data_IF_775176313499
#
_entry.id   IF_775176313499
#
_cell.length_a   1.000
_cell.length_b   1.000
_cell.length_c   1.000
_cell.angle_alpha   90.00
_cell.angle_beta   90.00
_cell.angle_gamma   90.00
#
_symmetry.space_group_name_H-M   'P 1'
#
loop_
_entity.id
_entity.type
_entity.pdbx_description
1 polymer ?
#
# COMPACT_ATOMS: atom_id res chain seq x y z
N UNK A 1 -39.57 -33.44 22.11
CA UNK A 1 -40.12 -33.48 20.63
C UNK A 1 -39.19 -32.71 19.47
N UNK A 2 -38.15 -33.32 18.27
CA UNK A 2 -37.87 -32.56 17.70
C UNK A 2 -38.42 -32.74 16.90
N UNK A 3 -38.89 -31.04 16.53
CA UNK A 3 -39.33 -30.72 14.93
C UNK A 3 -38.00 -30.93 14.21
N UNK A 4 -38.58 -31.72 13.21
CA UNK A 4 -37.78 -32.24 11.99
C UNK A 4 -39.13 -31.37 10.93
N UNK A 5 -38.44 -30.31 10.55
CA UNK A 5 -38.94 -29.69 9.16
C UNK A 5 -38.09 -30.12 8.00
N UNK A 6 -38.89 -31.33 7.38
CA UNK A 6 -38.37 -31.86 6.15
C UNK A 6 -39.10 -30.40 4.96
N UNK A 7 -37.45 -29.86 5.59
CA UNK A 7 -37.27 -28.37 4.12
C UNK A 7 -36.32 -28.36 3.21
N UNK A 8 -36.88 -28.25 1.94
CA UNK A 8 -35.77 -29.04 0.82
C UNK A 8 -34.90 -28.26 0.52
N UNK A 9 -33.51 -28.05 0.56
CA UNK A 9 -32.74 -27.42 0.37
C UNK A 9 -32.54 -25.69 0.28
N UNK A 10 -33.33 -25.73 -1.08
CA UNK A 10 -33.18 -24.32 -0.88
C UNK A 10 -34.35 -23.67 0.16
N UNK A 11 -35.28 -23.92 0.79
CA UNK A 11 -35.56 -23.41 2.20
C UNK A 11 -35.08 -23.65 3.43
N UNK A 12 -33.98 -24.86 3.27
CA UNK A 12 -33.03 -25.07 4.62
C UNK A 12 -32.11 -23.61 3.99
N UNK A 13 -31.19 -23.52 2.97
CA UNK A 13 -30.33 -22.42 2.82
C UNK A 13 -31.01 -21.05 2.82
N UNK A 14 -31.66 -20.58 2.42
CA UNK A 14 -32.38 -19.70 2.72
C UNK A 14 -32.76 -19.36 4.25
N UNK A 15 -33.18 -19.83 4.92
CA UNK A 15 -33.36 -19.70 7.19
C UNK A 15 -32.45 -19.73 7.71
N UNK A 16 -30.75 -20.50 6.88
CA UNK A 16 -29.80 -20.50 7.27
C UNK A 16 -28.86 -18.93 6.60
N UNK A 17 -29.42 -18.49 5.86
CA UNK A 17 -28.74 -17.30 4.97
C UNK A 17 -29.07 -15.88 5.82
N UNK A 18 -30.77 -16.50 6.06
CA UNK A 18 -31.33 -15.22 7.25
C UNK A 18 -30.96 -14.97 8.32
N UNK A 19 -30.87 -15.94 9.00
CA UNK A 19 -30.17 -16.19 10.35
C UNK A 19 -28.68 -15.68 10.39
N UNK A 20 -27.95 -16.01 9.51
CA UNK A 20 -26.35 -15.14 9.15
C UNK A 20 -26.70 -13.86 8.92
N UNK A 21 -27.11 -13.25 8.24
CA UNK A 21 -27.49 -11.75 8.11
C UNK A 21 -28.28 -11.59 9.57
N UNK A 22 -28.99 -11.88 9.83
CA UNK A 22 -29.34 -10.89 11.36
C UNK A 22 -28.83 -11.29 12.44
N UNK A 23 -27.62 -12.18 13.04
CA UNK A 23 -26.63 -12.02 13.71
C UNK A 23 -25.24 -10.67 12.65
N UNK A 24 -25.48 -10.96 11.74
CA UNK A 24 -24.37 -9.53 11.35
C UNK A 24 -24.94 -8.67 11.73
N UNK A 25 -26.13 -8.35 11.51
CA UNK A 25 -26.79 -6.67 11.58
C UNK A 25 -26.63 -6.59 13.27
N UNK A 26 -26.63 -7.60 13.95
CA UNK A 26 -27.07 -7.16 15.48
C UNK A 26 -25.53 -7.19 15.95
N UNK A 27 -24.68 -7.57 15.62
CA UNK A 27 -22.90 -7.42 15.82
C UNK A 27 -22.61 -5.86 15.04
N UNK A 28 -23.10 -5.82 14.28
CA UNK A 28 -22.81 -4.20 13.60
C UNK A 28 -23.42 -3.39 14.14
N UNK A 29 -24.58 -3.18 14.77
CA UNK A 29 -25.17 -2.64 15.79
C UNK A 29 -24.63 -2.33 17.18
N UNK A 30 -24.15 -3.23 17.31
CA UNK A 30 -23.26 -3.42 18.87
C UNK A 30 -21.86 -2.36 18.76
N UNK A 31 -21.49 -2.82 17.59
CA UNK A 31 -19.38 -2.01 17.45
C UNK A 31 -20.17 -1.04 17.14
N UNK A 32 -21.28 -0.17 16.31
CA UNK A 32 -21.63 1.16 15.88
C UNK A 32 -21.89 2.07 17.08
N UNK A 33 -22.97 0.84 18.43
CA UNK A 33 -23.03 1.54 19.89
C UNK A 33 -22.41 2.01 20.41
N UNK A 34 -21.31 1.04 20.58
CA UNK A 34 -19.90 0.80 21.74
C UNK A 34 -19.06 1.77 20.81
N UNK A 35 -18.87 2.03 19.57
CA UNK A 35 -17.77 3.13 18.78
C UNK A 35 -18.52 4.65 19.08
N UNK A 36 -19.92 4.88 19.82
CA UNK A 36 -20.35 5.89 20.45
C UNK A 36 -20.52 6.15 21.13
N UNK A 37 -20.07 5.13 22.26
CA UNK A 37 -19.53 5.40 23.77
C UNK A 37 -18.39 6.72 23.63
N UNK A 38 -18.85 7.63 23.84
CA UNK A 38 -17.86 8.91 24.46
C UNK A 38 -16.75 8.17 25.51
N UNK A 39 -15.93 7.80 25.54
CA UNK A 39 -15.18 7.84 26.60
C UNK A 39 -14.97 8.88 26.82
N UNK A 40 -14.89 10.06 28.65
CA UNK A 40 -14.53 11.21 28.66
C UNK A 40 -13.12 11.26 28.56
N UNK A 41 -12.47 11.88 28.10
CA UNK A 41 -11.05 12.45 27.93
C UNK A 41 -10.34 13.18 29.26
N UNK A 42 -11.43 13.32 29.76
CA UNK A 42 -11.58 14.42 31.01
C UNK A 42 -10.08 13.51 32.22
N UNK A 43 -9.22 13.77 32.50
CA UNK A 43 -7.76 13.36 32.66
C UNK A 43 -6.89 12.21 31.97
N UNK A 44 -7.39 11.87 30.49
CA UNK A 44 -6.53 11.23 30.01
C UNK A 44 -5.08 11.76 30.30
N UNK A 45 -4.62 12.68 30.44
CA UNK A 45 -3.52 13.30 29.98
C UNK A 45 -3.37 13.81 31.54
N UNK A 46 -1.70 13.57 31.90
CA UNK A 46 -1.15 14.33 32.88
C UNK A 46 -0.18 15.83 32.89
N UNK A 47 -1.07 16.18 33.43
CA UNK A 47 -0.62 17.70 33.56
C UNK A 47 0.35 17.91 34.76
N UNK A 48 1.27 18.40 34.38
CA UNK A 48 3.27 18.59 35.65
C UNK A 48 2.80 19.85 35.36
N UNK A 49 2.63 20.73 36.24
CA UNK A 49 3.12 22.08 36.60
C UNK A 49 2.07 23.23 35.66
N UNK A 50 1.25 22.66 35.25
CA UNK A 50 -0.05 23.26 33.88
C UNK A 50 0.76 23.45 32.97
N UNK A 51 1.87 22.07 32.18
CA UNK A 51 2.06 22.10 31.29
C UNK A 51 1.52 20.38 30.41
N UNK A 52 1.04 20.20 29.53
CA UNK A 52 1.27 19.12 28.61
C UNK A 52 1.91 18.11 28.79
N UNK A 53 1.89 16.95 29.28
CA UNK A 53 2.63 15.79 29.04
C UNK A 53 4.04 16.05 28.05
N UNK A 54 3.63 16.60 27.02
CA UNK A 54 4.17 16.70 25.46
C UNK A 54 5.87 17.46 25.93
N UNK A 55 5.42 17.93 27.05
CA UNK A 55 7.23 19.15 27.20
C UNK A 55 7.63 18.20 27.85
N UNK A 56 7.56 16.70 28.56
CA UNK A 56 8.40 15.73 29.06
C UNK A 56 8.69 14.88 27.78
N UNK A 57 8.15 14.58 26.87
CA UNK A 57 8.11 13.75 25.91
C UNK A 57 9.47 13.79 25.02
N UNK A 58 10.36 13.37 25.25
CA UNK A 58 11.77 13.86 23.83
C UNK A 58 11.01 13.25 22.46
N UNK A 59 11.59 14.32 22.17
CA UNK A 59 10.70 13.74 19.97
C UNK A 59 12.13 13.15 19.68
N UNK A 60 12.33 11.79 20.00
CA UNK A 60 13.32 10.66 19.47
C UNK A 60 12.39 10.62 18.06
N UNK A 61 12.99 10.93 16.90
CA UNK A 61 12.59 10.12 15.55
C UNK A 61 12.67 8.87 15.64
N UNK A 62 11.23 8.40 15.52
CA UNK A 62 11.33 6.65 15.54
C UNK A 62 12.09 6.59 13.94
N UNK A 63 12.48 5.30 14.18
CA UNK A 63 13.51 4.08 13.41
C UNK A 63 12.96 4.08 11.88
N UNK A 64 11.68 4.03 12.12
CA UNK A 64 10.95 3.82 10.78
C UNK A 64 10.19 5.47 10.06
N UNK A 65 10.43 6.75 10.61
CA UNK A 65 10.61 7.53 10.28
C UNK A 65 12.20 7.77 9.29
N UNK A 66 13.26 7.56 9.99
CA UNK A 66 14.15 7.96 9.60
C UNK A 66 14.48 6.95 8.58
N UNK A 67 14.04 5.56 8.48
CA UNK A 67 14.41 4.80 7.34
C UNK A 67 13.66 5.37 6.27
N UNK A 68 12.57 5.68 5.94
CA UNK A 68 11.75 6.48 5.49
C UNK A 68 11.95 8.07 4.15
N UNK A 69 12.40 8.19 5.73
CA UNK A 69 13.34 9.54 5.03
C UNK A 69 14.00 9.85 4.62
N UNK A 70 15.46 8.56 4.46
CA UNK A 70 16.35 7.88 3.69
C UNK A 70 16.06 7.85 2.35
N UNK A 71 15.08 6.61 2.54
CA UNK A 71 14.09 6.19 1.38
C UNK A 71 13.68 7.22 0.41
N UNK A 72 12.88 8.05 0.81
CA UNK A 72 12.57 8.84 0.15
C UNK A 72 13.44 10.21 -0.53
N UNK A 73 14.60 10.54 0.01
CA UNK A 73 15.57 10.95 -0.46
C UNK A 73 16.63 10.72 -1.38
N UNK A 74 16.65 8.98 -1.43
CA UNK A 74 17.20 8.53 -2.14
C UNK A 74 16.21 8.56 -3.69
N UNK A 75 15.17 8.21 -3.57
CA UNK A 75 14.05 8.12 -4.33
C UNK A 75 13.98 8.94 -5.49
N UNK A 76 14.09 10.30 -4.62
CA UNK A 76 13.52 11.72 -5.41
C UNK A 76 14.78 12.17 -5.52
N UNK A 77 15.53 11.89 -5.36
CA UNK A 77 17.51 12.01 -6.27
C UNK A 77 17.11 11.19 -7.76
N UNK A 78 16.82 10.37 -7.51
CA UNK A 78 16.75 9.13 -8.75
C UNK A 78 16.07 9.33 -9.51
N UNK A 79 14.93 9.66 -8.78
CA UNK A 79 13.84 10.23 -10.42
C UNK A 79 13.90 11.59 -10.84
N UNK A 80 14.41 12.81 -9.74
CA UNK A 80 14.99 14.19 -10.38
C UNK A 80 16.26 13.75 -11.71
N UNK A 81 16.93 12.77 -11.28
CA UNK A 81 18.32 12.44 -12.36
C UNK A 81 17.94 11.62 -13.71
N UNK A 82 16.86 10.78 -13.19
CA UNK A 82 16.10 10.02 -14.65
C UNK A 82 15.42 10.79 -15.52
N UNK A 83 14.33 11.52 -14.78
CA UNK A 83 13.77 12.69 -15.38
C UNK A 83 14.74 13.97 -16.41
N UNK A 84 15.46 14.44 -15.59
CA UNK A 84 16.34 15.70 -16.34
C UNK A 84 17.81 14.86 -17.60
N UNK A 85 18.01 13.79 -17.05
CA UNK A 85 18.82 12.90 -17.95
C UNK A 85 18.31 12.74 -19.03
N UNK A 86 17.17 12.14 -18.50
CA UNK A 86 16.28 10.55 -19.83
C UNK A 86 15.20 11.78 -20.99
N UNK A 87 14.49 12.80 -20.21
CA UNK A 87 13.55 13.59 -20.29
C UNK A 87 14.07 15.14 -20.71
N UNK A 88 14.80 15.05 -21.41
CA UNK A 88 15.83 16.53 -21.32
C UNK A 88 14.64 17.74 -22.97
N UNK A 89 13.77 17.01 -23.55
CA UNK A 89 13.18 17.95 -24.32
C UNK A 89 13.62 17.71 -25.70
N UNK A 90 14.69 17.55 -25.76
CA UNK A 90 16.19 17.59 -26.59
C UNK A 90 15.73 16.78 -27.99
N UNK A 91 15.43 17.38 -28.75
CA UNK A 91 15.34 15.95 -29.82
C UNK A 91 16.64 14.94 -30.14
N UNK A 92 17.49 15.71 -30.47
CA UNK A 92 18.68 15.09 -30.50
C UNK A 92 19.54 14.40 -29.40
N UNK A 93 19.34 14.51 -28.01
CA UNK A 93 19.63 13.64 -26.92
C UNK A 93 18.73 12.23 -27.54
N UNK A 94 17.45 11.90 -27.51
CA UNK A 94 16.62 11.44 -28.19
C UNK A 94 17.27 10.57 -29.09
N UNK A 95 17.64 10.98 -30.64
CA UNK A 95 18.25 10.35 -31.61
C UNK A 95 19.55 10.10 -31.08
N UNK A 96 20.41 10.50 -30.39
CA UNK A 96 21.33 10.23 -29.69
C UNK A 96 21.41 8.53 -28.86
N UNK A 97 19.91 8.64 -27.87
CA UNK A 97 19.70 7.26 -27.49
C UNK A 97 19.19 6.15 -27.95
N UNK A 98 18.63 6.13 -29.53
CA UNK A 98 17.51 5.49 -30.25
C UNK A 98 18.94 5.10 -31.44
N UNK A 99 20.20 5.73 -31.64
CA UNK A 99 21.35 5.51 -32.50
C UNK A 99 22.07 4.27 -31.80
N UNK A 100 22.41 4.35 -30.63
CA UNK A 100 23.25 3.70 -29.56
C UNK A 100 22.33 2.58 -29.02
N UNK A 101 21.06 2.65 -28.99
CA UNK A 101 20.37 1.18 -28.96
C UNK A 101 20.02 0.35 -30.30
N UNK A 102 20.09 1.20 -31.46
CA UNK A 102 20.10 0.26 -32.20
C UNK A 102 21.57 -0.33 -32.45
N UNK A 103 22.52 0.46 -32.76
CA UNK A 103 23.83 -0.17 -32.20
C UNK A 103 24.08 -1.46 -31.72
N UNK A 104 23.41 -1.51 -30.81
CA UNK A 104 23.63 -3.03 -29.75
C UNK A 104 22.76 -3.42 -29.99
N UNK A 105 21.56 -3.46 -30.84
CA UNK A 105 20.76 -4.35 -31.23
C UNK A 105 21.40 -5.09 -32.49
N UNK A 106 21.82 -4.02 -33.39
CA UNK A 106 22.76 -4.77 -34.19
C UNK A 106 23.93 -5.30 -34.21
N UNK A 107 24.35 -5.05 -32.69
CA UNK A 107 25.92 -5.81 -32.65
C UNK A 107 25.24 -7.16 -32.28
N UNK A 108 24.20 -7.38 -31.47
CA UNK A 108 23.12 -8.49 -30.65
C UNK A 108 23.11 -9.56 -31.76
N UNK A 109 23.11 -8.75 -33.20
CA UNK A 109 21.96 -9.75 -34.01
C UNK A 109 23.02 -10.31 -35.35
N UNK A 110 24.61 -9.53 -35.22
CA UNK A 110 25.58 -9.92 -35.69
C UNK A 110 26.35 -10.87 -34.49
N UNK A 111 26.43 -10.94 -34.07
CA UNK A 111 26.77 -11.97 -32.83
C UNK A 111 26.52 -13.33 -32.94
N UNK A 112 24.47 -13.18 -32.80
CA UNK A 112 23.30 -14.00 -33.08
C UNK A 112 24.07 -15.06 -34.49
N UNK A 113 24.16 -14.22 -35.44
CA UNK A 113 24.31 -14.51 -36.83
C UNK A 113 25.64 -15.17 -36.72
N UNK A 114 26.71 -14.97 -36.69
CA UNK A 114 27.84 -15.27 -35.99
C UNK A 114 27.55 -16.88 -35.65
N UNK A 115 26.68 -17.10 -34.43
CA UNK A 115 27.06 -18.19 -33.63
C UNK A 115 25.78 -18.99 -34.51
N UNK A 116 24.92 -18.90 -35.36
CA UNK A 116 24.04 -19.61 -36.38
C UNK A 116 24.77 -20.21 -37.38
N UNK A 117 25.82 -19.22 -37.89
CA UNK A 117 26.59 -20.05 -39.16
C UNK A 117 27.95 -20.77 -38.79
N UNK A 118 28.17 -20.40 -37.20
CA UNK A 118 29.39 -21.78 -36.70
C UNK A 118 28.81 -22.93 -36.06
N UNK A 119 27.67 -22.93 -35.70
CA UNK A 119 26.94 -23.77 -35.56
C UNK A 119 25.66 -24.74 -36.14
#
# INVERSE_FOLDING_TARGET
MVVTCNLDIVGLSLILTGATILVALITVAIVVVARRGRMSTEGAEMYIGGEGEEVLRRKIPSVLALYWGIVRKAWRRAFETLRDSVHTGVLNDWYGYMSMWLGLVLLIALIALIVYVVW
#
